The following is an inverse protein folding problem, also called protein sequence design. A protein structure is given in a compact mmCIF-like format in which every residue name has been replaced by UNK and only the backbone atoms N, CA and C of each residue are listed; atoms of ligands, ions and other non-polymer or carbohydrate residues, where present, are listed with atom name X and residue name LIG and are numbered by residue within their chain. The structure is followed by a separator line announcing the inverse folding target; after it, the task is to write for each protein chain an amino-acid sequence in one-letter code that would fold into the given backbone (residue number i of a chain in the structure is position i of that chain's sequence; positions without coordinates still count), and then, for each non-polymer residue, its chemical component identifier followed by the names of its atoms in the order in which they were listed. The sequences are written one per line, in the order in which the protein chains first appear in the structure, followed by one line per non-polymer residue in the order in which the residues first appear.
data_IF_350683159222
#
_entry.id   IF_350683159222
#
_cell.length_a   1.000
_cell.length_b   1.000
_cell.length_c   1.000
_cell.angle_alpha   90.00
_cell.angle_beta   90.00
_cell.angle_gamma   90.00
#
_symmetry.space_group_name_H-M   'P 1'
#
loop_
_entity.id
_entity.type
_entity.pdbx_description
1 polymer ?
#
# COMPACT_ATOMS: atom_id res chain seq x y z
N UNK A 1 -3.38 -19.24 -3.39
CA UNK A 1 -2.19 -19.77 -3.10
C UNK A 1 -1.75 -21.13 -2.88
N UNK A 2 -2.70 -22.02 -3.45
CA UNK A 2 -2.10 -23.39 -3.43
C UNK A 2 -2.10 -23.99 -5.26
N UNK A 3 -2.79 -23.01 -5.88
CA UNK A 3 -3.28 -23.19 -7.27
C UNK A 3 -2.43 -22.72 -8.29
N UNK A 4 -1.73 -21.70 -7.75
CA UNK A 4 -0.08 -21.26 -8.49
C UNK A 4 0.36 -21.82 -8.86
N UNK A 5 1.79 -21.70 -9.51
CA UNK A 5 2.72 -22.65 -9.63
C UNK A 5 4.19 -21.46 -8.38
N UNK A 6 3.56 -20.28 -8.51
CA UNK A 6 4.88 -19.25 -7.72
C UNK A 6 4.02 -18.18 -6.85
N UNK A 7 4.69 -17.92 -5.78
CA UNK A 7 4.02 -16.63 -4.80
C UNK A 7 5.40 -15.58 -4.92
N UNK A 8 4.98 -14.34 -5.39
CA UNK A 8 5.59 -13.54 -5.07
C UNK A 8 5.62 -12.61 -3.80
N UNK A 9 6.30 -12.51 -2.85
CA UNK A 9 6.30 -12.12 -1.38
C UNK A 9 6.66 -10.99 -1.03
N UNK A 10 6.37 -9.70 -0.41
CA UNK A 10 7.27 -8.92 0.20
C UNK A 10 8.42 -9.34 0.80
N UNK A 11 8.30 -9.79 1.98
CA UNK A 11 8.81 -10.35 2.80
C UNK A 11 8.77 -12.03 2.94
N UNK A 12 9.39 -13.10 2.62
CA UNK A 12 9.45 -14.16 2.57
C UNK A 12 9.47 -14.78 3.77
N UNK A 13 9.86 -14.49 4.98
CA UNK A 13 10.54 -14.74 5.98
C UNK A 13 8.86 -14.12 7.25
N UNK A 14 8.18 -13.35 6.50
CA UNK A 14 6.84 -13.30 7.28
C UNK A 14 5.98 -14.13 6.72
N UNK A 15 5.73 -13.86 5.42
CA UNK A 15 5.18 -14.65 4.66
C UNK A 15 4.81 -16.47 4.91
N UNK A 16 5.93 -16.92 4.97
CA UNK A 16 5.96 -18.10 5.68
C UNK A 16 5.48 -18.90 6.35
N UNK A 17 5.01 -17.85 7.20
CA UNK A 17 4.42 -18.39 8.62
C UNK A 17 2.61 -19.00 8.41
N UNK A 18 2.55 -17.87 7.15
CA UNK A 18 1.01 -17.74 7.06
C UNK A 18 1.07 -18.99 5.72
N UNK A 19 2.08 -19.49 5.08
CA UNK A 19 2.17 -20.66 4.18
C UNK A 19 2.10 -21.82 5.24
N UNK A 20 2.61 -22.15 5.97
CA UNK A 20 3.20 -22.73 7.24
C UNK A 20 1.92 -23.60 7.81
N UNK A 21 1.24 -22.12 8.47
CA UNK A 21 -0.43 -21.83 8.87
C UNK A 21 -1.47 -23.11 7.92
N UNK A 22 -1.39 -22.23 7.20
CA UNK A 22 -2.48 -22.87 5.85
C UNK A 22 -2.21 -24.63 5.00
N UNK A 23 -0.54 -25.11 5.45
CA UNK A 23 0.09 -25.87 4.92
C UNK A 23 -0.04 -25.91 3.37
N UNK A 24 0.15 -24.27 2.65
CA UNK A 24 0.53 -23.96 1.52
C UNK A 24 2.36 -24.57 1.23
N UNK A 25 2.46 -25.25 -0.10
CA UNK A 25 3.53 -25.96 -0.27
C UNK A 25 4.13 -24.87 -1.66
N UNK A 26 3.54 -24.19 -2.29
CA UNK A 26 4.11 -23.78 -2.97
C UNK A 26 4.95 -23.12 -2.77
N UNK A 27 5.61 -22.79 -3.72
CA UNK A 27 7.39 -21.79 -4.15
C UNK A 27 7.16 -20.30 -3.48
N UNK A 28 8.05 -20.13 -2.74
CA UNK A 28 8.00 -18.92 -2.89
C UNK A 28 9.56 -17.79 -3.56
N UNK A 29 9.10 -16.58 -4.11
CA UNK A 29 10.37 -16.19 -4.22
C UNK A 29 10.15 -14.53 -3.36
N UNK A 30 11.00 -13.39 -3.38
CA UNK A 30 10.92 -12.42 -3.05
C UNK A 30 10.51 -10.98 -3.79
N UNK A 31 9.95 -10.05 -3.65
CA UNK A 31 9.41 -9.26 -4.55
C UNK A 31 9.07 -8.08 -3.74
N UNK A 32 9.98 -6.86 -2.98
CA UNK A 32 9.87 -6.01 -2.43
C UNK A 32 10.34 -4.71 -3.15
N UNK A 33 10.27 -3.49 -2.47
CA UNK A 33 10.68 -2.11 -3.56
C UNK A 33 11.95 -1.61 -3.90
N UNK A 34 13.19 -2.50 -3.40
CA UNK A 34 14.27 -2.53 -3.17
C UNK A 34 14.94 -3.56 -5.02
N UNK A 35 14.10 -4.50 -5.18
CA UNK A 35 14.46 -5.02 -6.21
C UNK A 35 13.00 -5.25 -7.74
N UNK A 36 11.96 -4.03 -6.98
CA UNK A 36 10.91 -4.55 -8.10
C UNK A 36 10.83 -4.52 -9.67
N UNK A 37 11.85 -3.85 -9.99
CA UNK A 37 12.17 -3.84 -11.37
C UNK A 37 12.78 -5.12 -12.20
N UNK A 38 13.78 -4.92 -11.68
CA UNK A 38 14.46 -6.56 -11.93
C UNK A 38 13.76 -7.77 -12.00
N UNK A 39 13.09 -7.83 -10.84
CA UNK A 39 12.22 -8.54 -10.65
C UNK A 39 10.74 -8.84 -11.14
N UNK A 40 10.27 -7.77 -11.29
CA UNK A 40 9.49 -7.75 -12.42
C UNK A 40 9.25 -8.19 -13.97
N UNK A 41 10.87 -7.89 -14.18
CA UNK A 41 10.84 -8.75 -15.37
C UNK A 41 11.14 -9.68 -15.62
N UNK A 42 11.70 -10.57 -14.56
CA UNK A 42 11.68 -11.75 -13.94
C UNK A 42 10.47 -12.76 -14.13
N UNK A 43 9.51 -11.94 -13.68
CA UNK A 43 8.30 -12.65 -13.11
C UNK A 43 7.55 -12.53 -14.96
N UNK A 44 7.34 -11.65 -15.35
CA UNK A 44 6.56 -11.49 -16.59
C UNK A 44 7.36 -12.30 -17.40
N UNK A 45 8.66 -12.58 -17.48
CA UNK A 45 8.82 -13.65 -18.29
C UNK A 45 8.87 -15.13 -18.07
N UNK A 46 8.84 -15.35 -16.73
CA UNK A 46 7.87 -16.11 -16.12
C UNK A 46 6.43 -16.94 -16.38
N UNK A 47 5.48 -15.22 -16.50
CA UNK A 47 4.10 -15.17 -16.57
C UNK A 47 3.76 -15.73 -18.53
N UNK A 48 4.80 -15.24 -19.37
CA UNK A 48 4.97 -15.77 -20.83
C UNK A 48 5.13 -17.56 -20.69
N UNK A 49 5.93 -17.95 -19.94
CA UNK A 49 6.34 -18.92 -20.23
C UNK A 49 5.18 -20.11 -19.95
N UNK A 50 3.91 -19.53 -18.91
CA UNK A 50 2.95 -19.97 -18.69
C UNK A 50 2.68 -20.51 -17.44
N UNK A 51 3.78 -19.80 -16.07
CA UNK A 51 3.45 -20.05 -15.10
C UNK A 51 2.38 -18.97 -14.27
N UNK A 52 1.55 -19.32 -13.64
CA UNK A 52 0.44 -18.83 -12.85
C UNK A 52 1.59 -17.81 -11.21
N UNK A 53 1.17 -16.96 -11.41
CA UNK A 53 1.92 -16.26 -10.11
C UNK A 53 0.52 -15.01 -9.34
N UNK A 54 1.13 -15.51 -8.12
CA UNK A 54 0.19 -14.70 -6.80
C UNK A 54 1.45 -13.80 -6.57
N UNK A 55 0.43 -12.51 -6.56
CA UNK A 55 1.74 -11.38 -5.90
C UNK A 55 0.73 -11.36 -4.29
N UNK A 56 1.67 -11.23 -3.20
CA UNK A 56 1.21 -10.86 -1.99
C UNK A 56 2.20 -9.91 -0.86
N UNK A 57 1.27 -8.98 -0.04
CA UNK A 57 2.14 -8.31 0.73
C UNK A 57 1.80 -8.72 1.85
N UNK A 58 2.69 -7.73 2.83
CA UNK A 58 2.79 -8.25 4.70
C UNK A 58 1.44 -7.72 5.20
N UNK A 59 0.84 -6.93 4.47
CA UNK A 59 -0.48 -6.58 4.87
C UNK A 59 -1.52 -5.76 3.29
N UNK A 60 -2.54 -5.78 3.77
CA UNK A 60 -3.61 -5.16 2.20
C UNK A 60 -3.31 -4.99 1.16
N UNK A 61 -3.97 -5.01 0.73
CA UNK A 61 -4.04 -4.61 -1.05
C UNK A 61 -2.15 -4.68 -2.12
N UNK A 62 -1.86 -5.45 -2.36
CA UNK A 62 -0.75 -5.34 -3.25
C UNK A 62 -0.81 -3.96 -3.98
N UNK A 63 0.54 -3.13 -4.39
CA UNK A 63 0.26 -1.99 -5.53
C UNK A 63 -0.01 -1.01 -4.43
N UNK A 64 -0.90 -1.02 -3.87
CA UNK A 64 -1.84 0.28 -3.32
C UNK A 64 -0.54 0.35 -1.86
N UNK A 65 0.49 1.36 -2.24
CA UNK A 65 1.43 1.81 -1.33
C UNK A 65 2.61 0.65 -0.95
N UNK A 66 2.20 -0.28 -1.73
CA UNK A 66 3.01 -1.80 -1.43
C UNK A 66 3.82 -2.08 -2.62
N UNK A 67 4.35 -2.76 -2.64
CA UNK A 67 4.67 -3.78 -4.10
C UNK A 67 4.08 -3.97 -4.60
N UNK A 68 4.45 -3.86 -6.43
CA UNK A 68 3.31 -4.37 -7.03
C UNK A 68 2.90 -3.63 -8.48
N UNK A 69 2.94 -2.13 -8.36
CA UNK A 69 2.71 -1.15 -9.21
C UNK A 69 3.11 -1.44 -10.94
N UNK A 70 4.85 -1.73 -10.57
CA UNK A 70 5.44 -1.84 -11.41
C UNK A 70 5.22 -3.24 -12.03
N UNK A 71 5.38 -4.46 -11.67
CA UNK A 71 4.59 -5.49 -11.86
C UNK A 71 3.86 -5.60 -12.85
N UNK A 72 2.28 -5.09 -12.46
CA UNK A 72 1.44 -4.80 -13.08
C UNK A 72 1.53 -4.19 -14.45
N UNK A 73 2.53 -2.99 -13.78
CA UNK A 73 2.72 -2.27 -15.33
C UNK A 73 3.47 -2.89 -16.59
N UNK A 74 4.13 -3.70 -15.85
CA UNK A 74 4.70 -4.29 -17.03
C UNK A 74 3.75 -5.84 -17.73
N UNK A 75 2.84 -6.24 -16.68
CA UNK A 75 2.07 -7.48 -17.60
C UNK A 75 1.49 -6.71 -17.82
N UNK A 76 0.72 -5.40 -18.12
CA UNK A 76 -0.04 -5.05 -18.61
C UNK A 76 0.62 -4.51 -20.08
N UNK A 77 1.61 -4.23 -20.00
CA UNK A 77 2.37 -3.80 -21.12
C UNK A 77 2.92 -5.39 -22.22
N UNK A 78 2.75 -6.33 -21.42
CA UNK A 78 3.22 -7.60 -22.18
C UNK A 78 2.22 -8.15 -22.59
N UNK A 79 0.61 -7.66 -22.25
CA UNK A 79 -0.72 -8.34 -22.70
C UNK A 79 -0.99 -9.60 -21.64
N UNK A 80 -0.15 -9.69 -20.34
CA UNK A 80 -0.90 -10.49 -19.41
C UNK A 80 -1.75 -10.05 -18.91
N UNK A 81 -2.71 -10.56 -18.45
CA UNK A 81 -3.89 -10.53 -17.37
C UNK A 81 -3.70 -10.67 -16.31
N UNK A 82 -3.96 -9.92 -15.50
CA UNK A 82 -4.25 -9.56 -14.01
C UNK A 82 -5.08 -9.29 -13.08
N UNK A 83 -5.35 -10.09 -12.38
CA UNK A 83 -6.67 -10.15 -11.40
C UNK A 83 -6.48 -9.66 -10.39
N UNK A 84 -7.20 -8.94 -10.07
CA UNK A 84 -7.02 -8.57 -8.24
C UNK A 84 -8.28 -9.10 -7.27
N UNK A 85 -7.62 -9.80 -6.48
CA UNK A 85 -8.64 -10.12 -5.06
C UNK A 85 -9.28 -8.99 -3.92
N UNK A 86 -10.55 -8.75 -4.16
CA UNK A 86 -11.15 -7.86 -2.84
C UNK A 86 -10.57 -8.63 -1.61
N UNK A 87 -9.95 -7.58 -1.25
CA UNK A 87 -9.04 -7.78 0.69
C UNK A 87 -9.61 -6.58 1.03
N UNK A 88 -8.69 -6.35 2.50
CA UNK A 88 -8.35 -5.61 3.15
C UNK A 88 -8.00 -4.24 2.41
N UNK A 89 -8.47 -2.69 2.65
CA UNK A 89 -7.31 -2.07 2.26
C UNK A 89 -7.62 -1.22 3.38
N UNK A 90 -6.75 -0.68 4.31
CA UNK A 90 -6.78 0.52 5.36
C UNK A 90 -7.50 1.72 5.17
N UNK A 91 -6.92 2.08 3.82
CA UNK A 91 -7.25 3.69 3.54
C UNK A 91 -8.91 3.54 3.14
N UNK A 92 -9.65 2.43 2.55
CA UNK A 92 -11.55 2.67 2.31
C UNK A 92 -11.83 2.76 3.79
N UNK A 93 -11.02 1.63 4.42
CA UNK A 93 -11.85 1.01 5.98
C UNK A 93 -11.90 2.11 6.80
N UNK A 94 -10.70 3.40 6.73
CA UNK A 94 -10.58 4.37 7.48
C UNK A 94 -11.58 5.49 7.24
N UNK A 95 -11.57 5.48 6.04
CA UNK A 95 -12.28 6.59 5.47
C UNK A 95 -14.19 6.20 5.43
N UNK A 96 -14.48 4.81 5.36
CA UNK A 96 -15.76 4.52 5.83
C UNK A 96 -16.16 4.57 7.41
N UNK A 97 -14.59 4.74 8.26
CA UNK A 97 -15.53 4.92 9.62
C UNK A 97 -14.91 6.27 10.18
N UNK A 98 -14.40 7.32 9.09
CA UNK A 98 -13.96 8.72 9.43
C UNK A 98 -15.37 9.87 10.15
N UNK A 99 -16.32 9.50 9.31
CA UNK A 99 -16.95 10.64 9.50
C UNK A 99 -17.06 11.76 8.65
N UNK A 100 -16.19 11.96 7.66
CA UNK A 100 -16.16 12.61 6.69
C UNK A 100 -16.60 12.19 5.20
N UNK A 101 -16.57 13.42 4.17
CA UNK A 101 -17.38 12.93 2.98
C UNK A 101 -16.46 12.26 2.95
N UNK A 102 -17.20 10.52 1.66
CA UNK A 102 -16.65 9.99 1.20
C UNK A 102 -16.44 9.84 -0.41
N UNK A 103 -17.89 10.57 -0.85
CA UNK A 103 -17.93 10.94 -2.13
C UNK A 103 -16.93 10.85 -3.42
N UNK A 104 -16.08 12.07 -2.66
CA UNK A 104 -14.99 12.03 -3.38
C UNK A 104 -13.46 11.94 -2.75
N UNK A 105 -12.44 11.73 -2.90
CA UNK A 105 -11.43 11.42 -1.66
C UNK A 105 -10.27 11.67 -2.56
N UNK A 106 -8.99 12.14 -2.18
CA UNK A 106 -7.22 11.64 -2.61
C UNK A 106 -6.84 11.03 -1.76
N UNK A 107 -5.85 9.76 -2.04
CA UNK A 107 -5.07 9.10 -1.73
C UNK A 107 -3.53 9.32 -1.90
N UNK A 108 -2.76 10.06 -0.70
CA UNK A 108 -1.87 10.51 -0.88
C UNK A 108 -0.62 9.50 -0.30
N UNK A 109 -1.05 8.38 -0.02
CA UNK A 109 -0.03 7.07 0.68
C UNK A 109 1.00 7.95 1.88
N UNK A 110 2.02 7.76 2.09
CA UNK A 110 2.90 8.51 2.85
C UNK A 110 3.33 9.62 2.35
N UNK A 111 3.76 10.33 3.07
CA UNK A 111 4.39 11.68 2.75
C UNK A 111 6.17 11.36 2.78
N UNK A 112 6.79 11.94 1.77
CA UNK A 112 7.92 12.16 2.07
C UNK A 112 8.59 12.25 3.60
N UNK A 113 9.73 11.75 4.24
CA UNK A 113 10.55 12.38 5.50
C UNK A 113 11.15 12.90 4.86
N UNK A 114 10.98 14.07 6.33
CA UNK A 114 11.84 15.43 5.94
C UNK A 114 13.17 15.62 6.09
N UNK A 115 13.58 14.01 6.46
CA UNK A 115 15.38 13.82 6.28
C UNK A 115 15.62 13.00 5.00
N UNK A 116 14.78 12.67 3.90
CA UNK A 116 14.70 11.74 2.94
C UNK A 116 14.85 12.66 1.93
N UNK A 117 13.53 13.58 1.78
CA UNK A 117 13.00 14.46 0.90
C UNK A 117 12.27 15.71 1.14
N UNK A 118 12.82 16.79 2.25
CA UNK A 118 11.94 17.65 2.40
C UNK A 118 12.00 18.59 1.04
N UNK A 119 12.29 18.90 0.18
CA UNK A 119 11.73 19.68 -1.24
C UNK A 119 10.28 19.04 -1.53
N UNK A 120 10.38 17.50 -1.85
CA UNK A 120 9.51 16.64 -2.66
C UNK A 120 8.01 16.94 -1.20
N UNK A 121 8.52 16.81 0.11
CA UNK A 121 7.67 16.98 1.03
C UNK A 121 6.67 18.30 1.08
N UNK A 122 7.63 19.17 0.92
CA UNK A 122 7.12 20.44 0.94
C UNK A 122 6.32 20.84 -0.62
N UNK A 123 6.28 20.44 -1.35
CA UNK A 123 5.60 20.46 -2.98
C UNK A 123 4.53 19.63 -2.74
N UNK A 124 4.44 18.71 -2.05
CA UNK A 124 3.17 17.73 -2.48
C UNK A 124 1.83 18.43 -0.95
N UNK A 125 2.37 19.11 -0.15
CA UNK A 125 1.72 19.74 1.40
C UNK A 125 1.15 21.35 0.64
N UNK A 126 2.22 21.73 -0.52
CA UNK A 126 1.69 23.05 -1.52
C UNK A 126 0.81 23.02 -2.45
N UNK A 127 0.74 21.71 -3.03
CA UNK A 127 -0.39 20.99 -3.85
C UNK A 127 -1.66 20.78 -2.92
N UNK A 128 -1.30 19.94 -1.27
CA UNK A 128 -2.42 19.56 -1.21
C UNK A 128 -3.47 20.74 -0.35
N UNK A 129 -2.42 22.22 -0.63
CA UNK A 129 -3.78 23.32 0.04
C UNK A 129 -4.84 23.84 -0.87
N UNK A 130 -4.76 23.19 -1.79
CA UNK A 130 -5.79 23.36 -3.04
C UNK A 130 -6.69 22.17 -3.03
N UNK A 131 -6.60 21.33 -2.20
CA UNK A 131 -7.85 20.05 -2.30
C UNK A 131 -8.79 20.16 -1.29
N UNK A 132 -9.79 20.08 -1.83
CA UNK A 132 -11.30 20.31 -1.27
C UNK A 132 -11.61 19.10 -0.77
N UNK A 133 -11.27 17.80 -1.36
CA UNK A 133 -11.52 16.45 -1.30
C UNK A 133 -11.15 15.73 -0.06
N UNK A 134 -11.72 14.89 0.88
CA UNK A 134 -11.21 14.20 1.77
C UNK A 134 -9.78 13.80 1.46
N UNK A 135 -8.94 14.04 2.02
CA UNK A 135 -7.49 13.57 1.92
C UNK A 135 -7.17 12.16 3.21
N UNK A 136 -6.66 11.42 2.29
CA UNK A 136 -6.39 10.01 2.99
C UNK A 136 -4.66 9.88 2.61
N UNK A 137 -4.10 9.72 4.01
CA UNK A 137 -2.84 9.77 4.68
C UNK A 137 -2.51 8.45 5.60
N UNK A 138 -1.12 7.70 5.02
CA UNK A 138 -0.64 6.54 5.73
C UNK A 138 0.81 7.22 6.80
N UNK A 139 0.41 7.30 7.97
CA UNK A 139 1.77 7.59 8.54
C UNK A 139 2.25 6.67 9.57
N UNK A 140 3.41 6.40 9.39
CA UNK A 140 4.12 5.70 10.89
C UNK A 140 3.81 6.30 12.45
N UNK A 141 3.65 5.57 13.13
CA UNK A 141 3.47 6.14 14.40
C UNK A 141 4.45 7.31 15.34
N UNK A 142 5.71 7.28 14.78
CA UNK A 142 6.93 8.20 15.05
C UNK A 142 7.08 9.53 14.71
N UNK A 143 6.19 9.19 12.94
CA UNK A 143 6.49 10.76 12.16
C UNK A 143 5.18 11.38 12.76
N UNK A 144 4.14 10.67 13.25
CA UNK A 144 2.35 10.95 13.38
C UNK A 144 2.74 12.51 13.61
N UNK A 145 3.46 13.16 14.68
CA UNK A 145 3.00 14.43 15.37
C UNK A 145 3.94 15.45 14.19
N UNK A 146 5.44 14.98 13.96
CA UNK A 146 5.67 15.94 13.24
C UNK A 146 4.44 16.48 11.42
N UNK A 147 3.87 15.02 11.23
CA UNK A 147 3.48 15.26 10.07
C UNK A 147 1.51 16.01 10.31
N UNK A 148 1.44 15.95 11.93
CA UNK A 148 0.08 16.69 11.78
C UNK A 148 0.02 18.11 12.31
N UNK A 149 1.66 18.47 12.73
CA UNK A 149 2.41 19.69 12.56
C UNK A 149 2.25 20.34 11.51
N UNK A 150 2.91 20.08 10.35
CA UNK A 150 2.82 20.21 9.28
C UNK A 150 1.41 20.34 8.06
N UNK A 151 0.44 19.31 8.24
CA UNK A 151 -0.38 19.80 7.75
C UNK A 151 -1.61 20.79 8.69
N UNK A 152 -1.25 21.00 9.72
CA UNK A 152 -2.04 21.70 10.34
C UNK A 152 -1.78 23.22 10.01
N UNK A 153 -0.41 23.66 9.77
CA UNK A 153 0.73 24.56 9.10
C UNK A 153 0.22 24.77 7.65
N UNK A 154 0.24 23.93 6.86
CA UNK A 154 -0.05 23.87 5.50
C UNK A 154 -1.70 23.98 5.00
N UNK A 155 -2.68 23.42 5.77
CA UNK A 155 -4.02 23.09 5.09
C UNK A 155 -4.71 23.63 6.18
N UNK A 156 -4.24 24.53 7.39
CA UNK A 156 -4.83 24.72 8.67
C UNK A 156 -5.40 24.27 9.46
N UNK A 157 -6.42 24.34 10.29
CA UNK A 157 -7.52 23.95 10.76
C UNK A 157 -8.86 23.31 10.45
N UNK A 158 -8.37 21.95 9.97
CA UNK A 158 -9.55 21.18 9.55
C UNK A 158 -9.95 20.02 10.05
N UNK A 159 -11.52 19.22 9.89
CA UNK A 159 -11.69 18.28 10.62
C UNK A 159 -10.41 17.06 9.98
N UNK A 160 -9.83 16.26 10.97
CA UNK A 160 -9.59 15.06 11.21
C UNK A 160 -10.30 13.71 11.37
N UNK A 161 -9.95 12.66 11.27
CA UNK A 161 -9.88 11.06 12.27
C UNK A 161 -8.83 10.55 11.62
N UNK A 162 -8.38 10.02 12.81
CA UNK A 162 -7.15 9.39 13.10
C UNK A 162 -7.46 7.95 13.16
N UNK A 163 -7.49 7.12 12.18
CA UNK A 163 -7.49 5.80 12.46
C UNK A 163 -6.46 5.02 13.14
N UNK A 164 -6.19 4.44 13.62
CA UNK A 164 -5.00 3.44 14.49
C UNK A 164 -5.27 1.70 14.55
N UNK A 165 -4.46 0.78 14.26
CA UNK A 165 -5.08 -0.67 14.49
C UNK A 165 -5.95 -1.05 14.30
N UNK A 166 -6.60 -0.79 13.28
CA UNK A 166 -7.55 -0.78 11.84
C UNK A 166 -8.00 -2.35 12.25
N UNK A 167 -8.96 -3.30 12.70
CA UNK A 167 -9.45 -4.76 12.60
C UNK A 167 -8.33 -5.66 13.61
N UNK A 168 -7.77 -4.83 14.60
CA UNK A 168 -6.79 -5.80 15.81
C UNK A 168 -7.64 -5.24 16.97
N UNK A 169 -6.94 -5.32 17.86
CA UNK A 169 -6.86 -5.73 19.17
C UNK A 169 -7.67 -4.40 19.76
N UNK A 170 -6.56 -3.27 19.50
CA UNK A 170 -6.65 -2.49 19.94
C UNK A 170 -6.91 -1.20 18.84
N UNK A 171 -7.99 -1.57 17.73
CA UNK A 171 -8.03 -0.42 16.85
C UNK A 171 -8.98 0.47 17.74
N UNK A 172 -8.59 2.22 17.34
CA UNK A 172 -9.06 3.32 17.70
C UNK A 172 -9.17 4.32 16.77
N UNK A 173 -10.40 4.67 16.81
CA UNK A 173 -10.69 6.17 15.52
C UNK A 173 -10.75 7.91 16.76
N UNK A 174 -10.05 8.71 16.14
CA UNK A 174 -9.93 9.58 17.16
C UNK A 174 -10.71 10.83 15.83
N UNK A 175 -11.18 11.64 16.37
CA UNK A 175 -12.28 12.74 15.74
C UNK A 175 -11.81 14.32 15.82
#
# INVERSE_FOLDING_TARGET
LREVDLIAAEDTRHSIKLLNHFDIKTPMTSYHEYNKVEKAVYLVDKLREGVNIALITDAGTPGISDPGEELVRQCAAAGIEVTSLPGPAACITALSMSGLPTRRFCFEAFLPSERADKKERQRILDELKRETRTIILYEAPHHLVGTLTDLREALGNRPVSLCRELTKRYESVMR
#
